data_IF_306744767310
#
_entry.id   IF_306744767310
#
_cell.length_a   1.000
_cell.length_b   1.000
_cell.length_c   1.000
_cell.angle_alpha   90.00
_cell.angle_beta   90.00
_cell.angle_gamma   90.00
#
_symmetry.space_group_name_H-M   'P 1'
#
loop_
_entity.id
_entity.type
_entity.pdbx_description
1 polymer ?
#
# COMPACT_ATOMS: atom_id res chain seq x y z
N UNK A 1 -5.04 -17.39 5.72
CA UNK A 1 -3.80 -16.97 5.10
C UNK A 1 -2.98 -17.71 6.09
N UNK A 2 -3.07 -18.13 7.17
CA UNK A 2 -2.38 -18.94 8.31
C UNK A 2 -1.96 -20.05 8.26
N UNK A 3 -3.24 -20.63 7.47
CA UNK A 3 -3.61 -22.26 6.99
C UNK A 3 -3.20 -22.88 6.03
N UNK A 4 -2.48 -21.94 5.34
CA UNK A 4 -1.38 -22.48 3.82
C UNK A 4 -0.34 -22.66 4.15
N UNK A 5 0.27 -22.06 5.24
CA UNK A 5 1.82 -22.42 5.64
C UNK A 5 2.23 -23.45 6.51
N UNK A 6 1.50 -24.34 6.91
CA UNK A 6 1.89 -25.62 8.21
C UNK A 6 2.37 -26.85 6.75
N UNK A 7 1.62 -26.76 5.71
CA UNK A 7 1.83 -28.25 4.96
C UNK A 7 3.06 -28.14 3.76
N UNK A 8 3.60 -26.86 3.38
CA UNK A 8 4.38 -27.25 2.13
C UNK A 8 5.76 -26.18 2.50
N UNK A 9 6.09 -25.86 3.54
CA UNK A 9 7.34 -24.82 3.86
C UNK A 9 7.34 -24.04 2.95
N UNK A 10 6.20 -23.56 2.02
CA UNK A 10 6.17 -22.27 1.88
C UNK A 10 5.84 -20.80 2.07
N UNK A 11 6.38 -19.90 2.25
CA UNK A 11 5.33 -18.91 2.74
C UNK A 11 4.93 -17.52 1.48
N UNK A 12 3.66 -18.13 1.24
CA UNK A 12 2.67 -17.55 0.02
C UNK A 12 2.84 -15.79 0.47
N UNK A 13 3.29 -15.10 -0.32
CA UNK A 13 2.35 -13.98 0.52
C UNK A 13 1.86 -13.09 -0.71
N UNK A 14 1.13 -12.17 0.13
CA UNK A 14 0.09 -11.66 -0.40
C UNK A 14 0.28 -10.99 -1.97
N UNK A 15 1.32 -10.72 -1.78
CA UNK A 15 1.95 -9.57 -3.19
C UNK A 15 2.07 -11.19 -4.29
N UNK A 16 2.05 -12.14 -3.89
CA UNK A 16 2.66 -13.63 -5.08
C UNK A 16 1.18 -13.87 -5.10
N UNK A 17 0.61 -13.54 -4.40
CA UNK A 17 -1.24 -13.58 -4.68
C UNK A 17 -2.12 -12.35 -5.69
N UNK A 18 -1.61 -11.65 -4.93
CA UNK A 18 -1.88 -10.82 -6.55
C UNK A 18 -1.30 -10.81 -7.41
N UNK A 19 -0.04 -10.92 -7.65
CA UNK A 19 0.68 -10.88 -9.23
C UNK A 19 0.58 -12.32 -9.97
N UNK A 20 0.16 -13.51 -9.09
CA UNK A 20 -0.45 -14.78 -10.14
C UNK A 20 -1.93 -14.76 -10.48
N UNK A 21 -2.49 -14.35 -9.21
CA UNK A 21 -3.63 -14.48 -9.65
C UNK A 21 -5.00 -13.10 -9.93
N UNK A 22 -4.29 -12.26 -10.00
CA UNK A 22 -5.08 -11.07 -9.97
C UNK A 22 -4.39 -10.44 -11.13
N UNK A 23 -3.05 -10.07 -11.27
CA UNK A 23 -2.29 -9.16 -11.79
C UNK A 23 -1.80 -9.64 -13.42
N UNK A 24 -2.22 -11.21 -13.77
CA UNK A 24 -1.78 -12.27 -14.62
C UNK A 24 -2.65 -12.49 -15.94
N UNK A 25 -3.80 -11.66 -15.53
CA UNK A 25 -5.12 -11.63 -16.46
C UNK A 25 -6.09 -10.39 -16.41
N UNK A 26 -7.13 -10.04 -17.21
CA UNK A 26 -7.63 -9.55 -17.80
C UNK A 26 -8.61 -9.05 -16.83
N UNK A 27 -9.50 -10.31 -16.16
CA UNK A 27 -10.38 -10.18 -15.56
C UNK A 27 -9.95 -9.78 -13.57
N UNK A 28 -8.47 -10.63 -13.71
CA UNK A 28 -8.25 -10.29 -12.12
C UNK A 28 -7.75 -8.59 -11.99
N UNK A 29 -6.87 -8.24 -13.10
CA UNK A 29 -6.58 -6.90 -13.41
C UNK A 29 -7.78 -5.87 -13.47
N UNK A 30 -8.68 -6.36 -13.84
CA UNK A 30 -10.08 -5.35 -13.64
C UNK A 30 -10.46 -5.65 -12.15
N UNK A 31 -10.59 -6.31 -11.73
CA UNK A 31 -11.31 -6.78 -9.61
C UNK A 31 -9.94 -5.94 -9.00
N UNK A 32 -8.50 -6.21 -9.52
CA UNK A 32 -7.72 -5.25 -8.60
C UNK A 32 -8.00 -4.01 -9.01
N UNK A 33 -8.28 -3.16 -10.01
CA UNK A 33 -8.40 -1.83 -10.27
C UNK A 33 -9.86 -1.20 -9.45
N UNK A 34 -11.03 -1.87 -9.86
CA UNK A 34 -11.89 -1.95 -8.32
C UNK A 34 -11.53 -1.50 -7.32
N UNK A 35 -11.12 -2.74 -7.03
CA UNK A 35 -10.32 -2.43 -5.57
C UNK A 35 -9.84 -1.20 -4.99
N UNK A 36 -8.94 -1.14 -5.63
CA UNK A 36 -7.93 0.51 -5.22
C UNK A 36 -8.42 1.97 -5.99
N UNK A 37 -9.46 1.72 -6.95
CA UNK A 37 -10.75 3.14 -7.37
C UNK A 37 -11.60 2.92 -6.05
N UNK A 38 -12.53 1.63 -5.67
CA UNK A 38 -13.45 2.14 -4.83
C UNK A 38 -13.41 2.01 -3.35
N UNK A 39 -12.80 1.33 -3.09
CA UNK A 39 -12.64 0.20 -1.62
C UNK A 39 -11.95 1.61 -0.63
N UNK A 40 -10.87 2.18 -1.56
CA UNK A 40 -9.98 2.86 -0.44
C UNK A 40 -10.50 4.12 0.20
N UNK A 41 -11.27 4.80 -0.52
CA UNK A 41 -12.04 6.20 0.10
C UNK A 41 -13.19 5.95 1.35
N UNK A 42 -13.83 4.61 0.88
CA UNK A 42 -14.55 3.79 2.26
C UNK A 42 -13.81 3.84 3.21
N UNK A 43 -12.58 2.96 3.06
CA UNK A 43 -11.75 2.52 4.16
C UNK A 43 -10.97 3.68 4.70
N UNK A 44 -10.86 4.63 4.17
CA UNK A 44 -10.19 5.96 5.02
C UNK A 44 -11.09 6.82 6.30
N UNK A 45 -12.38 6.60 5.63
CA UNK A 45 -13.52 7.13 6.46
C UNK A 45 -13.72 6.79 7.61
N UNK A 46 -13.32 5.09 7.85
CA UNK A 46 -13.70 4.54 8.82
C UNK A 46 -12.55 4.19 9.74
N UNK A 47 -11.46 4.83 9.33
CA UNK A 47 -9.73 4.39 10.56
C UNK A 47 -10.05 5.25 11.11
N UNK A 48 -9.66 4.58 12.58
CA UNK A 48 -9.08 5.56 13.43
C UNK A 48 -7.70 6.16 12.99
N UNK A 49 -8.24 7.75 13.55
CA UNK A 49 -7.62 9.09 13.30
C UNK A 49 -6.01 8.49 13.49
N UNK A 50 -4.69 8.27 14.21
CA UNK A 50 -3.97 7.71 13.84
C UNK A 50 -3.30 6.97 12.72
N UNK A 51 -4.22 6.03 12.02
CA UNK A 51 -4.53 5.02 10.50
C UNK A 51 -4.47 5.96 9.22
N UNK A 52 -4.69 7.26 9.52
CA UNK A 52 -5.34 8.06 8.47
C UNK A 52 -3.82 8.25 7.38
N UNK A 53 -4.19 8.45 6.46
CA UNK A 53 -2.83 8.18 5.60
C UNK A 53 -2.20 9.60 5.49
N UNK A 54 -3.13 10.59 5.53
CA UNK A 54 -2.99 11.76 5.48
C UNK A 54 -3.56 12.29 6.86
N UNK A 55 -2.37 13.20 7.68
CA UNK A 55 -3.46 13.89 9.07
C UNK A 55 -2.61 15.01 8.73
N UNK A 56 -4.06 16.10 8.60
CA UNK A 56 -3.73 17.58 8.30
C UNK A 56 -3.97 18.17 9.81
N UNK A 57 -3.20 19.22 10.02
CA UNK A 57 -3.41 19.65 11.76
C UNK A 57 -3.04 21.42 11.43
N UNK A 58 -3.91 22.13 12.16
CA UNK A 58 -3.95 23.66 12.21
C UNK A 58 -3.50 23.78 13.44
N UNK A 59 -2.81 25.36 13.70
CA UNK A 59 -1.67 24.96 14.86
C UNK A 59 -2.14 26.18 15.36
N UNK A 60 -2.64 26.87 16.24
CA UNK A 60 -3.14 28.62 16.36
C UNK A 60 -2.52 28.69 17.88
N UNK A 61 -2.66 30.06 18.25
CA UNK A 61 -1.98 30.33 19.58
C UNK A 61 -3.10 31.43 20.35
N UNK A 62 -3.54 31.57 21.17
CA UNK A 62 -4.62 32.41 21.85
C UNK A 62 -3.82 33.85 22.08
N UNK A 63 -2.48 33.53 22.84
CA UNK A 63 -1.58 34.62 23.02
C UNK A 63 -0.71 34.68 22.55
N UNK A 64 0.23 36.07 22.52
CA UNK A 64 1.12 36.49 22.16
C UNK A 64 2.47 35.59 22.91
N UNK A 65 2.42 35.34 23.80
CA UNK A 65 3.16 34.77 24.81
C UNK A 65 3.48 33.19 23.85
N UNK A 66 2.36 32.42 23.64
CA UNK A 66 2.45 30.75 23.75
C UNK A 66 3.11 30.49 22.11
N UNK A 67 3.43 32.07 21.86
CA UNK A 67 4.79 32.04 20.03
C UNK A 67 5.80 31.06 20.59
N UNK A 68 6.22 31.07 21.84
CA UNK A 68 7.68 30.63 21.88
C UNK A 68 7.74 29.17 21.58
N UNK A 69 6.24 28.10 22.10
CA UNK A 69 6.12 26.81 21.17
C UNK A 69 5.77 26.00 20.33
N UNK A 70 5.11 27.18 19.52
CA UNK A 70 4.87 27.17 17.99
C UNK A 70 5.84 26.18 16.85
N UNK A 71 7.03 26.78 17.53
CA UNK A 71 7.69 26.28 15.89
C UNK A 71 8.26 24.58 16.83
N UNK A 72 8.34 24.43 18.16
CA UNK A 72 8.44 22.84 18.65
C UNK A 72 7.64 22.22 18.91
N UNK A 73 6.12 22.92 18.23
CA UNK A 73 4.93 21.93 18.50
C UNK A 73 4.79 21.29 16.96
N UNK A 74 5.16 22.73 16.14
CA UNK A 74 5.08 22.00 14.50
C UNK A 74 6.07 21.22 14.23
N UNK A 75 7.21 21.13 14.57
CA UNK A 75 8.54 19.95 14.18
C UNK A 75 8.04 18.63 14.96
N UNK A 76 7.49 18.60 15.83
CA UNK A 76 7.00 17.31 16.80
C UNK A 76 5.84 16.89 15.94
N UNK A 77 4.90 17.19 15.49
CA UNK A 77 3.59 17.31 14.72
C UNK A 77 4.46 16.19 13.40
N UNK A 78 5.02 17.23 12.69
CA UNK A 78 5.70 16.88 11.26
C UNK A 78 6.79 15.29 11.65
N UNK A 79 7.21 15.36 12.89
CA UNK A 79 7.56 14.11 12.66
C UNK A 79 6.82 13.43 13.08
N UNK A 80 5.36 13.24 13.51
CA UNK A 80 4.63 12.27 13.85
C UNK A 80 3.61 12.05 12.14
N UNK A 81 4.26 12.56 11.80
CA UNK A 81 3.34 12.76 10.14
C UNK A 81 2.03 13.98 10.52
N UNK A 82 1.66 15.15 10.51
CA UNK A 82 1.01 15.71 10.83
C UNK A 82 1.02 16.79 9.69
N UNK A 83 0.66 16.67 8.58
CA UNK A 83 0.90 18.25 7.22
C UNK A 83 -0.01 19.29 8.26
N UNK A 84 1.17 20.19 8.58
CA UNK A 84 0.58 21.72 8.91
C UNK A 84 -0.07 21.87 7.97
N UNK A 85 -1.72 22.45 8.08
CA UNK A 85 -2.40 23.61 6.87
C UNK A 85 -2.28 25.40 7.36
N UNK A 86 -2.23 26.19 6.39
CA UNK A 86 -2.65 27.16 7.40
C UNK A 86 -3.98 27.71 7.48
N UNK A 87 -5.14 26.85 6.97
CA UNK A 87 -6.28 27.30 7.36
C UNK A 87 -7.25 26.44 8.02
N UNK A 88 -7.58 26.75 9.15
CA UNK A 88 -8.76 25.46 10.25
C UNK A 88 -9.52 24.56 9.28
N UNK A 89 -10.05 25.21 8.47
CA UNK A 89 -11.26 24.22 7.45
C UNK A 89 -10.30 23.33 6.79
N UNK A 90 -9.42 23.85 6.34
CA UNK A 90 -8.39 22.66 5.80
C UNK A 90 -8.24 21.27 6.62
N UNK A 91 -8.15 21.21 7.85
CA UNK A 91 -7.44 20.73 8.86
C UNK A 91 -8.26 19.60 9.49
N UNK A 92 -7.97 18.73 9.56
CA UNK A 92 -8.66 17.75 10.17
C UNK A 92 -8.63 17.67 12.12
N UNK A 93 -7.73 18.13 12.67
CA UNK A 93 -7.50 18.81 14.06
C UNK A 93 -7.00 19.68 14.07
N UNK A 94 -7.68 20.69 14.88
CA UNK A 94 -6.85 22.03 15.41
C UNK A 94 -6.57 21.64 16.49
N UNK A 95 -5.00 22.72 16.59
CA UNK A 95 -4.14 22.53 18.10
C UNK A 95 -4.39 23.79 18.30
N UNK A 96 -4.88 24.29 19.62
CA UNK A 96 -4.85 25.73 19.65
C UNK A 96 -3.91 25.63 21.15
N UNK A 97 -3.26 26.49 20.57
CA UNK A 97 -2.00 26.86 22.32
C UNK A 97 -2.88 28.12 23.02
N UNK A 98 -3.04 27.63 24.57
CA UNK A 98 -3.67 28.48 25.26
C UNK A 98 -2.92 28.32 26.67
N UNK A 99 -2.50 29.45 27.21
CA UNK A 99 -1.40 29.29 28.28
C UNK A 99 -0.76 28.39 27.93
N UNK A 100 -0.61 27.57 28.99
CA UNK A 100 0.64 26.57 29.07
C UNK A 100 -0.54 24.93 28.76
N UNK A 101 -1.43 25.21 27.94
CA UNK A 101 -2.38 23.87 27.87
C UNK A 101 -2.37 24.04 25.54
N UNK A 102 -2.72 22.70 25.47
CA UNK A 102 -3.09 22.34 23.87
C UNK A 102 -4.69 22.08 24.14
N UNK A 103 -4.91 22.40 23.17
CA UNK A 103 -6.44 22.10 23.25
C UNK A 103 -6.76 21.34 21.71
N UNK A 104 -7.16 20.06 21.59
CA UNK A 104 -7.26 18.97 20.38
C UNK A 104 -8.70 19.87 20.34
N UNK A 105 -8.91 19.95 19.18
CA UNK A 105 -10.07 20.48 18.88
C UNK A 105 -10.53 19.69 17.07
N UNK A 106 -11.64 19.42 16.73
CA UNK A 106 -12.09 19.07 15.46
C UNK A 106 -14.16 19.64 15.33
N UNK A 107 -13.65 20.26 14.37
CA UNK A 107 -15.10 21.32 13.92
C UNK A 107 -15.39 22.22 15.17
N UNK A 108 -14.40 23.26 15.66
CA UNK A 108 -14.47 23.56 17.05
C UNK A 108 -14.97 22.97 18.03
N UNK A 109 -15.19 21.92 18.25
CA UNK A 109 -15.52 21.14 19.26
C UNK A 109 -14.60 19.96 19.91
N UNK A 110 -13.89 20.83 21.24
CA UNK A 110 -13.11 20.57 21.83
C UNK A 110 -13.17 18.51 22.39
N UNK A 111 -11.75 17.96 21.92
CA UNK A 111 -11.96 16.78 22.58
C UNK A 111 -11.04 16.34 23.40
N UNK A 112 -9.80 16.81 23.92
CA UNK A 112 -9.64 16.82 24.82
C UNK A 112 -8.23 18.09 25.55
N UNK A 113 -7.93 18.14 26.39
CA UNK A 113 -6.94 19.20 26.33
C UNK A 113 -5.62 18.35 27.28
N UNK A 114 -4.09 18.80 27.02
CA UNK A 114 -3.23 18.68 28.11
C UNK A 114 -2.25 19.90 28.26
N UNK A 115 -1.27 19.30 28.75
CA UNK A 115 -0.09 20.50 29.17
C UNK A 115 0.98 20.20 27.83
N UNK A 116 1.43 21.83 27.80
CA UNK A 116 2.69 21.60 26.68
C UNK A 116 3.70 20.62 26.85
N UNK A 117 4.04 20.94 28.18
CA UNK A 117 5.37 19.95 28.19
C UNK A 117 5.09 18.65 28.34
N UNK A 118 4.25 17.95 28.96
CA UNK A 118 3.31 16.32 28.88
C UNK A 118 3.70 16.20 27.32
N UNK A 119 2.78 17.51 26.00
CA UNK A 119 2.84 17.26 24.29
C UNK A 119 4.36 16.91 24.77
N UNK A 120 5.28 18.06 24.89
CA UNK A 120 6.30 17.70 23.77
C UNK A 120 7.78 16.62 24.63
N UNK A 121 7.39 15.70 25.47
CA UNK A 121 7.29 14.91 26.03
C UNK A 121 6.99 13.60 25.59
N UNK A 122 5.78 13.82 26.07
CA UNK A 122 5.22 12.22 25.37
C UNK A 122 4.03 12.02 24.37
N UNK A 123 4.73 13.12 23.25
CA UNK A 123 4.00 13.46 22.01
C UNK A 123 3.04 12.07 21.05
N UNK A 124 3.77 10.94 21.64
CA UNK A 124 3.31 9.52 20.92
C UNK A 124 2.29 9.34 21.96
N UNK A 125 2.20 9.32 22.82
CA UNK A 125 1.06 8.66 24.17
C UNK A 125 0.00 10.08 23.73
N UNK A 126 0.16 11.29 23.87
CA UNK A 126 -0.67 12.17 23.43
C UNK A 126 -1.57 11.85 22.35
N UNK A 127 -1.12 12.08 20.98
CA UNK A 127 -1.55 11.58 19.59
C UNK A 127 -2.63 10.29 19.46
N UNK A 128 -2.04 9.51 20.09
CA UNK A 128 -2.25 7.91 20.46
C UNK A 128 -4.23 8.02 20.82
N UNK A 129 -3.45 8.41 22.26
CA UNK A 129 -4.96 9.12 23.40
C UNK A 129 -6.00 9.93 22.31
N UNK A 130 -5.81 11.21 21.82
CA UNK A 130 -6.40 11.64 21.06
C UNK A 130 -7.27 10.75 20.05
N UNK A 131 -6.37 10.56 18.72
CA UNK A 131 -7.14 8.96 18.01
C UNK A 131 -8.33 8.43 18.83
N UNK A 132 -7.85 7.62 19.95
CA UNK A 132 -8.46 6.34 20.35
C UNK A 132 -9.95 7.56 21.11
N UNK A 133 -9.80 8.74 21.77
CA UNK A 133 -11.36 9.73 21.88
C UNK A 133 -11.75 9.73 20.63
N UNK A 134 -11.13 9.72 19.52
CA UNK A 134 -12.13 10.28 18.29
C UNK A 134 -13.03 8.95 17.90
N UNK A 135 -12.34 8.32 17.84
CA UNK A 135 -12.54 6.66 16.69
C UNK A 135 -13.95 6.46 17.43
N UNK A 136 -14.55 6.81 16.32
CA UNK A 136 -16.28 6.39 16.50
C UNK A 136 -16.55 5.22 15.63
N UNK A 137 -15.51 4.42 15.16
CA UNK A 137 -15.86 3.07 14.58
C UNK A 137 -15.33 1.75 14.36
N UNK A 138 -14.60 1.97 15.86
CA UNK A 138 -14.13 0.89 16.38
C UNK A 138 -14.92 -0.53 16.15
N UNK A 139 -16.18 -0.34 16.65
CA UNK A 139 -17.25 -1.47 16.65
C UNK A 139 -17.53 -1.98 15.19
N UNK A 140 -17.53 -1.23 14.43
CA UNK A 140 -17.81 -1.57 13.43
C UNK A 140 -16.99 -2.10 12.24
N UNK A 141 -15.61 -1.29 12.72
CA UNK A 141 -14.50 -2.28 12.12
C UNK A 141 -14.10 -3.67 12.62
N UNK A 142 -14.30 -3.93 13.55
CA UNK A 142 -14.85 -5.02 14.26
C UNK A 142 -15.32 -5.96 13.75
N UNK A 143 -16.64 -5.40 13.21
CA UNK A 143 -17.85 -6.43 12.27
C UNK A 143 -17.76 -6.54 11.19
N UNK A 144 -16.72 -5.54 10.18
CA UNK A 144 -16.16 -5.61 8.85
C UNK A 144 -14.94 -6.61 8.77
N UNK A 145 -14.17 -6.47 10.44
CA UNK A 145 -12.86 -7.84 9.95
C UNK A 145 -13.05 -9.54 9.98
N UNK A 146 -14.53 -9.27 10.94
CA UNK A 146 -15.12 -10.57 11.59
C UNK A 146 -15.95 -11.10 10.32
N UNK A 147 -16.40 -10.16 9.44
CA UNK A 147 -17.53 -10.55 8.36
C UNK A 147 -16.04 -11.05 7.17
N UNK A 148 -14.83 -9.89 6.98
CA UNK A 148 -13.71 -11.04 6.12
C UNK A 148 -12.94 -11.57 6.06
N UNK A 149 -12.85 -12.23 7.62
CA UNK A 149 -12.27 -13.72 8.26
C UNK A 149 -12.80 -14.58 8.38
N UNK A 150 -14.22 -14.52 8.80
CA UNK A 150 -15.29 -15.86 8.81
C UNK A 150 -16.00 -15.41 8.20
N UNK A 151 -16.84 -14.71 7.48
CA UNK A 151 -18.35 -14.51 6.79
C UNK A 151 -17.75 -14.86 5.18
N UNK A 152 -17.04 -14.13 4.45
CA UNK A 152 -16.37 -14.33 3.40
C UNK A 152 -15.73 -15.90 2.87
N UNK A 153 -15.51 -16.29 3.70
CA UNK A 153 -14.90 -17.76 3.43
C UNK A 153 -16.31 -19.14 3.74
N UNK A 154 -16.79 -18.70 4.70
CA UNK A 154 -18.28 -19.36 4.88
C UNK A 154 -19.29 -19.14 3.92
N UNK A 155 -19.29 -17.77 3.22
CA UNK A 155 -20.08 -17.44 2.07
C UNK A 155 -19.44 -17.95 0.81
N UNK A 156 -18.39 -18.07 0.47
CA UNK A 156 -17.43 -18.54 -0.59
C UNK A 156 -17.65 -19.95 -0.49
N UNK A 157 -17.57 -20.75 0.52
CA UNK A 157 -18.12 -22.20 0.36
C UNK A 157 -19.30 -22.50 0.66
N UNK A 158 -19.83 -21.96 0.73
CA UNK A 158 -21.88 -22.29 0.56
C UNK A 158 -22.03 -21.82 -0.66
N UNK A 159 -21.57 -21.12 -1.26
CA UNK A 159 -21.57 -20.82 -2.88
C UNK A 159 -21.25 -21.77 -3.57
N UNK A 160 -19.78 -21.74 -2.99
CA UNK A 160 -18.88 -23.33 -4.48
C UNK A 160 -19.93 -24.74 -3.87
N UNK A 161 -20.13 -24.82 -2.64
CA UNK A 161 -20.76 -26.07 -2.66
C UNK A 161 -22.35 -26.28 -3.43
N UNK A 162 -22.97 -24.94 -3.00
CA UNK A 162 -24.66 -25.02 -3.78
C UNK A 162 -24.19 -25.28 -5.46
N UNK A 163 -23.23 -24.33 -6.17
CA UNK A 163 -22.80 -24.51 -7.52
C UNK A 163 -22.39 -25.72 -7.76
N UNK A 164 -21.70 -26.51 -7.08
CA UNK A 164 -21.11 -28.14 -7.41
C UNK A 164 -22.44 -28.68 -7.46
N UNK A 165 -23.56 -28.84 -6.53
CA UNK A 165 -24.59 -29.63 -6.63
C UNK A 165 -25.47 -29.34 -7.50
N UNK A 166 -25.58 -28.05 -7.76
CA UNK A 166 -26.56 -28.07 -9.13
C UNK A 166 -26.19 -28.21 -10.25
N UNK A 167 -24.26 -28.45 -10.82
CA UNK A 167 -24.09 -28.54 -11.49
C UNK A 167 -23.79 -30.49 -11.78
N UNK A 168 -23.84 -31.08 -10.54
CA UNK A 168 -23.50 -32.52 -10.41
C UNK A 168 -25.31 -32.59 -11.06
N UNK A 169 -26.95 -31.76 -10.60
CA UNK A 169 -27.76 -32.40 -9.90
C UNK A 169 -28.20 -32.05 -12.07
N UNK A 170 -27.75 -31.02 -13.05
CA UNK A 170 -27.64 -31.37 -13.80
C UNK A 170 -27.56 -32.51 -15.08
N UNK A 171 -26.29 -33.19 -14.74
CA UNK A 171 -26.23 -34.69 -15.01
C UNK A 171 -26.77 -35.87 -14.42
N UNK A 172 -27.79 -35.88 -13.61
CA UNK A 172 -28.67 -36.58 -13.28
C UNK A 172 -27.62 -37.88 -11.94
N UNK A 173 -26.96 -37.20 -11.62
CA UNK A 173 -26.08 -38.31 -10.65
C UNK A 173 -27.08 -38.42 -9.52
N UNK A 174 -27.40 -39.30 -8.90
CA UNK A 174 -27.66 -40.15 -7.67
C UNK A 174 -26.79 -39.22 -6.33
N UNK A 175 -27.84 -38.92 -5.50
CA UNK A 175 -27.90 -37.46 -4.53
C UNK A 175 -26.89 -38.33 -3.56
N UNK A 176 -26.66 -39.82 -3.47
CA UNK A 176 -25.78 -40.02 -2.47
C UNK A 176 -24.37 -40.22 -2.68
N UNK A 177 -24.15 -40.14 -4.13
CA UNK A 177 -22.52 -40.17 -4.83
C UNK A 177 -22.46 -38.70 -5.16
N UNK A 178 -23.08 -37.78 -5.22
CA UNK A 178 -23.09 -36.61 -5.51
C UNK A 178 -22.22 -36.03 -4.48
N UNK A 179 -22.26 -35.76 -2.84
CA UNK A 179 -21.26 -35.66 -2.17
C UNK A 179 -20.15 -35.86 -2.08
N UNK A 180 -19.84 -37.29 -2.35
CA UNK A 180 -18.48 -37.57 -1.96
C UNK A 180 -17.64 -36.91 -3.43
N UNK A 181 -18.37 -36.91 -4.33
CA UNK A 181 -17.96 -35.97 -5.79
C UNK A 181 -17.83 -34.81 -5.49
N UNK A 182 -18.76 -34.02 -4.87
CA UNK A 182 -18.26 -32.76 -4.78
C UNK A 182 -17.50 -32.37 -3.70
N UNK A 183 -17.01 -32.95 -2.22
CA UNK A 183 -15.97 -32.89 -2.28
C UNK A 183 -14.14 -32.94 -2.12
N UNK A 184 -14.20 -34.50 -3.91
CA UNK A 184 -13.37 -35.05 -3.73
C UNK A 184 -12.57 -33.79 -4.79
N UNK A 185 -13.88 -33.01 -5.87
CA UNK A 185 -13.60 -31.57 -6.50
C UNK A 185 -13.07 -30.51 -5.73
N UNK A 186 -13.71 -30.09 -4.57
CA UNK A 186 -13.19 -29.06 -4.06
C UNK A 186 -11.63 -29.50 -3.48
N UNK A 187 -11.36 -31.36 -3.05
CA UNK A 187 -10.13 -31.22 -2.18
C UNK A 187 -8.68 -31.43 -3.86
N UNK A 188 -8.80 -31.61 -4.72
CA UNK A 188 -8.35 -31.47 -6.02
C UNK A 188 -8.33 -29.46 -6.96
N UNK A 189 -9.44 -29.00 -6.42
CA UNK A 189 -9.30 -27.64 -6.82
C UNK A 189 -8.27 -26.87 -5.80
N UNK A 190 -8.07 -27.23 -4.58
CA UNK A 190 -7.40 -26.88 -3.50
C UNK A 190 -6.20 -27.08 -3.51
N UNK A 191 -5.61 -28.13 -4.44
CA UNK A 191 -4.53 -28.96 -4.84
C UNK A 191 -4.38 -28.53 -5.78
N UNK A 192 -4.40 -27.75 -6.73
CA UNK A 192 -4.77 -27.35 -8.10
C UNK A 192 -4.15 -25.94 -8.00
N UNK A 193 -4.57 -24.90 -7.19
CA UNK A 193 -4.46 -23.54 -6.83
C UNK A 193 -3.02 -23.51 -6.03
N UNK A 194 -2.86 -24.44 -5.17
CA UNK A 194 -1.69 -24.53 -4.47
C UNK A 194 -0.46 -25.08 -5.37
N UNK A 195 -0.80 -25.68 -5.98
CA UNK A 195 0.86 -26.00 -7.13
C UNK A 195 0.58 -25.10 -8.33
N UNK A 196 -0.46 -23.71 -8.31
CA UNK A 196 -0.17 -22.91 -9.50
C UNK A 196 0.73 -22.29 -8.86
N UNK A 197 1.16 -21.73 -7.71
CA UNK A 197 1.73 -20.53 -6.79
C UNK A 197 3.46 -21.08 -6.90
N UNK A 198 4.04 -20.18 -7.70
CA UNK A 198 5.30 -20.23 -7.48
C UNK A 198 6.00 -20.67 -6.21
N UNK A 199 6.78 -21.69 -6.35
CA UNK A 199 7.45 -21.33 -4.39
C UNK A 199 8.56 -20.51 -4.64
N UNK A 200 8.57 -19.66 -3.52
CA UNK A 200 9.45 -18.46 -3.31
C UNK A 200 10.98 -19.59 -3.43
N UNK A 201 11.48 -18.58 -4.42
CA UNK A 201 12.91 -19.73 -4.59
C UNK A 201 13.62 -18.75 -3.67
N UNK A 202 13.26 -18.36 -2.60
CA UNK A 202 14.56 -18.21 -1.10
C UNK A 202 15.25 -18.85 -0.32
N UNK A 203 15.47 -20.27 -1.47
CA UNK A 203 16.91 -20.91 -1.58
C UNK A 203 18.26 -19.95 -2.01
N UNK A 204 19.46 -19.70 -1.22
CA UNK A 204 20.13 -18.38 -1.61
C UNK A 204 20.70 -18.74 -2.77
N UNK A 205 19.92 -18.10 -4.09
CA UNK A 205 20.77 -18.45 -4.79
C UNK A 205 22.19 -17.43 -5.08
N UNK A 206 22.98 -18.34 -5.78
CA UNK A 206 24.50 -17.40 -5.71
C UNK A 206 24.50 -16.30 -6.61
N UNK A 207 25.36 -15.14 -6.47
CA UNK A 207 24.87 -13.83 -7.51
C UNK A 207 25.20 -14.36 -8.84
N UNK A 208 26.10 -14.86 -9.44
CA UNK A 208 26.59 -15.52 -10.72
C UNK A 208 25.40 -16.46 -11.41
N UNK A 209 24.83 -17.23 -10.32
CA UNK A 209 23.66 -18.23 -11.05
C UNK A 209 22.54 -17.22 -10.86
N UNK A 210 22.09 -16.06 -10.13
CA UNK A 210 21.21 -15.13 -10.22
C UNK A 210 21.31 -14.51 -11.89
N UNK A 211 21.97 -13.80 -11.74
CA UNK A 211 22.32 -12.91 -13.54
C UNK A 211 22.23 -14.07 -14.44
N UNK A 212 22.77 -15.01 -14.89
CA UNK A 212 22.54 -16.19 -15.84
C UNK A 212 21.19 -16.20 -15.50
N UNK A 213 20.75 -16.31 -14.97
CA UNK A 213 19.02 -17.72 -14.69
C UNK A 213 18.10 -15.78 -15.11
N UNK A 214 18.14 -14.73 -14.35
CA UNK A 214 17.89 -13.58 -14.84
C UNK A 214 17.91 -13.18 -16.46
N UNK A 215 19.15 -13.35 -16.92
CA UNK A 215 19.30 -13.18 -18.81
C UNK A 215 18.40 -13.95 -19.44
N UNK A 216 18.35 -15.46 -18.68
CA UNK A 216 17.58 -16.64 -19.45
C UNK A 216 16.10 -16.09 -19.75
N UNK A 217 15.17 -15.73 -18.02
CA UNK A 217 14.28 -15.33 -18.15
C UNK A 217 14.06 -14.39 -19.06
N UNK A 218 15.05 -13.57 -19.10
CA UNK A 218 15.23 -11.86 -20.36
C UNK A 218 14.57 -12.39 -21.34
N UNK A 219 15.74 -13.39 -21.92
CA UNK A 219 15.57 -14.36 -23.29
C UNK A 219 14.21 -15.22 -23.64
N UNK A 220 14.01 -15.81 -22.93
CA UNK A 220 12.59 -16.63 -22.92
C UNK A 220 11.55 -15.73 -23.07
N UNK A 221 11.76 -14.46 -22.33
CA UNK A 221 10.28 -13.73 -22.25
C UNK A 221 9.22 -14.50 -21.41
N UNK A 222 10.09 -14.81 -20.21
CA UNK A 222 9.46 -15.51 -19.01
C UNK A 222 9.62 -14.49 -17.96
N UNK A 223 8.05 -14.23 -17.83
CA UNK A 223 7.97 -12.87 -17.00
C UNK A 223 7.63 -13.34 -15.48
N UNK A 224 7.43 -14.47 -15.11
CA UNK A 224 7.25 -15.27 -14.32
C UNK A 224 8.60 -15.53 -13.24
N UNK A 225 9.29 -16.03 -14.19
CA UNK A 225 10.83 -16.41 -13.81
C UNK A 225 11.42 -15.19 -13.31
N UNK A 226 11.34 -14.02 -14.39
CA UNK A 226 11.69 -12.59 -13.89
C UNK A 226 11.46 -11.98 -12.47
N UNK A 227 9.94 -12.26 -12.65
CA UNK A 227 9.03 -11.52 -11.15
C UNK A 227 9.52 -12.61 -9.73
N UNK A 228 10.03 -13.38 -10.48
CA UNK A 228 10.55 -14.50 -8.75
C UNK A 228 12.00 -13.95 -8.65
N UNK A 229 12.79 -14.00 -9.63
CA UNK A 229 14.34 -13.42 -9.79
C UNK A 229 14.10 -11.81 -8.88
N UNK A 230 13.47 -10.77 -9.27
CA UNK A 230 13.30 -9.98 -8.81
C UNK A 230 12.99 -9.56 -7.21
N UNK A 231 12.07 -10.53 -7.10
CA UNK A 231 11.89 -10.47 -5.33
C UNK A 231 13.09 -10.91 -4.58
N UNK A 232 13.78 -11.98 -5.18
CA UNK A 232 14.60 -12.21 -4.37
C UNK A 232 15.91 -11.59 -4.13
N UNK A 233 16.19 -10.86 -5.01
CA UNK A 233 17.40 -10.19 -5.04
C UNK A 233 17.43 -9.04 -4.14
N UNK A 234 19.09 -9.66 -3.31
CA UNK A 234 18.91 -8.91 -1.73
C UNK A 234 20.55 -8.40 -1.98
N UNK A 235 20.84 -8.18 -3.29
CA UNK A 235 22.46 -7.62 -3.48
C UNK A 235 22.76 -6.43 -3.99
N UNK A 236 23.63 -6.02 -4.33
CA UNK A 236 24.04 -4.57 -4.81
C UNK A 236 24.31 -4.86 -6.84
N UNK A 237 23.19 -4.22 -6.80
CA UNK A 237 22.39 -4.33 -8.63
C UNK A 237 24.08 -4.23 -9.33
N UNK A 238 24.10 -4.97 -10.43
CA UNK A 238 25.35 -4.92 -11.50
C UNK A 238 25.28 -3.84 -12.39
N UNK A 239 26.01 -3.16 -13.09
CA UNK A 239 25.71 -2.83 -14.66
C UNK A 239 24.97 -3.37 -15.45
N UNK A 240 25.20 -4.46 -15.76
CA UNK A 240 24.82 -6.00 -16.20
C UNK A 240 23.45 -5.83 -16.13
N UNK A 241 22.84 -5.88 -15.05
CA UNK A 241 21.58 -6.41 -14.25
C UNK A 241 20.99 -5.12 -14.78
N UNK A 242 21.38 -4.15 -14.20
CA UNK A 242 20.50 -2.79 -14.44
C UNK A 242 20.68 -2.52 -16.15
N UNK A 243 21.18 -3.14 -16.89
CA UNK A 243 20.94 -3.05 -18.13
C UNK A 243 19.93 -3.89 -18.39
N UNK A 244 19.72 -4.99 -18.27
CA UNK A 244 18.89 -5.84 -18.78
C UNK A 244 17.67 -5.49 -18.49
N UNK A 245 17.20 -4.93 -16.95
CA UNK A 245 15.97 -4.57 -16.58
C UNK A 245 15.64 -3.76 -17.23
N UNK A 246 16.32 -2.58 -17.50
CA UNK A 246 15.87 -1.33 -18.29
C UNK A 246 15.54 -2.31 -19.86
N UNK A 247 16.51 -2.86 -20.16
CA UNK A 247 15.89 -3.14 -21.79
C UNK A 247 14.87 -3.93 -21.75
N UNK A 248 14.34 -4.69 -20.69
CA UNK A 248 13.20 -5.70 -20.58
C UNK A 248 11.38 -4.62 -20.43
N UNK A 249 12.07 -3.56 -19.27
CA UNK A 249 11.11 -2.64 -18.73
C UNK A 249 10.50 -1.91 -20.06
N UNK A 250 11.32 -1.29 -21.38
CA UNK A 250 10.69 -1.17 -22.14
C UNK A 250 10.43 -1.76 -23.45
N UNK A 251 10.23 -3.43 -23.01
CA UNK A 251 9.64 -4.39 -24.23
C UNK A 251 8.28 -4.75 -23.76
N UNK A 252 8.35 -4.67 -22.35
CA UNK A 252 7.07 -5.50 -21.28
C UNK A 252 5.77 -4.80 -21.75
N UNK A 253 4.79 -5.52 -21.95
CA UNK A 253 3.42 -4.52 -21.06
C UNK A 253 3.17 -5.23 -20.44
N UNK A 254 3.78 -6.56 -19.87
CA UNK A 254 3.03 -6.85 -18.22
C UNK A 254 3.40 -6.21 -17.22
N UNK A 255 2.01 -5.79 -17.06
CA UNK A 255 1.65 -4.73 -15.77
C UNK A 255 2.71 -5.51 -14.33
N UNK A 256 2.78 -6.99 -13.95
CA UNK A 256 3.67 -7.51 -12.85
C UNK A 256 5.17 -6.88 -12.91
N UNK A 257 5.87 -7.22 -14.46
CA UNK A 257 6.92 -7.40 -14.39
C UNK A 257 7.64 -6.03 -14.44
N UNK A 258 6.69 -4.85 -14.99
CA UNK A 258 7.03 -3.41 -15.22
C UNK A 258 7.16 -3.20 -13.70
N UNK A 259 6.22 -3.38 -12.73
CA UNK A 259 6.20 -3.54 -11.28
C UNK A 259 7.29 -3.59 -10.62
N UNK A 260 7.79 -5.01 -10.77
CA UNK A 260 9.31 -5.11 -10.33
C UNK A 260 10.36 -4.81 -10.72
N UNK A 261 10.57 -4.53 -12.40
CA UNK A 261 11.32 -4.01 -12.80
C UNK A 261 11.75 -2.47 -12.53
N UNK A 262 10.67 -2.00 -12.11
CA UNK A 262 10.65 -0.35 -11.33
C UNK A 262 11.31 -0.18 -10.32
N UNK A 263 10.41 -1.58 -9.44
CA UNK A 263 11.23 -1.73 -7.94
C UNK A 263 12.22 -2.24 -7.73
N UNK A 264 13.10 -2.47 -8.86
CA UNK A 264 14.45 -3.39 -9.05
C UNK A 264 15.52 -1.93 -9.42
N UNK A 265 15.16 -1.63 -10.05
CA UNK A 265 15.72 0.12 -10.86
C UNK A 265 15.91 1.12 -9.78
N UNK A 266 14.64 1.16 -8.81
CA UNK A 266 14.68 1.97 -7.55
C UNK A 266 16.08 1.90 -6.78
N UNK A 267 16.72 1.19 -6.69
CA UNK A 267 17.36 0.51 -5.77
C UNK A 267 18.99 1.38 -6.04
N UNK A 268 18.85 1.51 -7.01
CA UNK A 268 19.79 2.68 -8.21
C UNK A 268 19.53 4.05 -8.16
N UNK A 269 19.99 5.13 -7.51
CA UNK A 269 20.17 6.34 -8.44
C UNK A 269 20.09 6.81 -9.60
N UNK A 270 19.70 7.34 -10.36
CA UNK A 270 20.14 7.99 -11.49
C UNK A 270 19.27 7.59 -12.98
N UNK A 271 17.60 7.12 -12.59
CA UNK A 271 16.89 6.54 -13.28
C UNK A 271 15.56 7.25 -12.90
N UNK A 272 15.51 8.50 -13.06
CA UNK A 272 14.68 9.14 -12.39
C UNK A 272 13.54 9.89 -13.83
N UNK A 273 14.26 10.21 -15.29
CA UNK A 273 13.25 10.22 -16.46
C UNK A 273 12.93 8.65 -17.10
N UNK A 274 13.40 7.91 -16.78
CA UNK A 274 13.07 6.88 -16.66
C UNK A 274 11.49 6.75 -15.69
N UNK A 275 11.34 6.83 -14.45
CA UNK A 275 10.37 6.56 -13.49
C UNK A 275 9.41 7.82 -14.08
N UNK A 276 9.49 8.82 -14.69
CA UNK A 276 8.84 10.08 -14.91
C UNK A 276 7.88 9.32 -16.35
N UNK A 277 8.62 8.80 -17.66
CA UNK A 277 7.81 8.06 -18.14
C UNK A 277 6.55 6.88 -18.10
N UNK A 278 7.02 6.99 -16.58
CA UNK A 278 5.32 5.84 -16.29
C UNK A 278 4.64 5.88 -15.36
N UNK A 279 4.35 7.22 -15.29
CA UNK A 279 3.31 8.39 -14.52
C UNK A 279 1.67 8.38 -15.03
N UNK A 280 2.17 7.79 -16.12
CA UNK A 280 1.00 7.90 -17.06
C UNK A 280 0.85 6.27 -17.86
N UNK A 281 1.36 5.39 -17.23
CA UNK A 281 0.95 3.88 -17.35
C UNK A 281 -0.49 3.47 -16.92
N UNK A 282 -0.59 2.86 -18.11
CA UNK A 282 -2.41 2.67 -17.71
C UNK A 282 -2.81 1.77 -16.10
N UNK A 283 -1.90 1.36 -15.71
CA UNK A 283 -2.25 0.12 -14.83
C UNK A 283 -1.85 1.17 -13.55
N UNK A 284 -2.35 1.23 -12.46
CA UNK A 284 -2.37 2.53 -11.25
C UNK A 284 -1.50 1.45 -10.49
N UNK A 285 -0.84 0.46 -10.33
CA UNK A 285 0.75 -0.68 -9.68
C UNK A 285 2.15 -0.48 -10.13
N UNK A 286 1.52 0.39 -11.54
CA UNK A 286 2.87 0.43 -11.94
C UNK A 286 3.23 1.89 -11.47
N UNK A 287 2.54 3.15 -12.11
CA UNK A 287 2.32 4.26 -11.59
C UNK A 287 2.76 4.23 -10.47
N UNK A 288 1.70 3.74 -9.19
CA UNK A 288 2.50 3.94 -7.73
C UNK A 288 3.86 3.43 -7.53
N UNK A 289 4.40 2.72 -8.50
CA UNK A 289 5.98 2.05 -8.18
C UNK A 289 7.12 2.82 -9.34
N UNK A 290 6.26 3.88 -9.87
CA UNK A 290 7.32 4.78 -10.27
C UNK A 290 7.21 6.08 -9.95
N UNK A 291 6.14 6.54 -8.99
CA UNK A 291 6.24 7.50 -7.99
C UNK A 291 7.16 6.80 -6.68
N UNK A 292 6.82 6.19 -6.10
CA UNK A 292 7.81 5.06 -4.82
C UNK A 292 9.38 5.30 -5.49
N UNK A 293 9.70 5.19 -6.87
CA UNK A 293 10.61 5.13 -7.30
C UNK A 293 11.65 6.48 -7.56
N UNK A 294 10.32 7.29 -7.91
CA UNK A 294 11.27 8.38 -7.70
C UNK A 294 11.80 9.12 -6.42
N UNK A 295 11.09 9.10 -5.38
CA UNK A 295 11.25 9.08 -3.92
C UNK A 295 12.65 8.70 -3.18
N UNK A 296 12.68 7.40 -4.10
CA UNK A 296 14.11 6.40 -4.09
C UNK A 296 15.47 7.49 -4.69
N UNK A 297 15.22 8.14 -5.60
CA UNK A 297 16.31 8.81 -6.35
C UNK A 297 17.36 9.68 -5.99
N UNK A 298 16.82 10.05 -4.59
CA UNK A 298 17.65 11.08 -3.69
C UNK A 298 17.55 12.45 -4.23
N UNK A 299 16.87 12.83 -5.50
CA UNK A 299 16.99 14.16 -5.54
C UNK A 299 15.76 14.87 -5.91
N UNK A 300 16.37 15.92 -4.84
CA UNK A 300 15.20 17.22 -4.41
C UNK A 300 14.92 17.79 -5.20
N UNK A 301 15.00 18.05 -6.62
CA UNK A 301 14.87 18.61 -8.17
C UNK A 301 13.84 17.59 -7.98
N UNK A 302 13.23 16.30 -7.66
CA UNK A 302 12.08 15.67 -8.17
C UNK A 302 10.77 15.97 -7.53
N UNK A 303 10.97 16.81 -6.27
CA UNK A 303 9.52 17.33 -5.88
C UNK A 303 9.10 18.38 -6.30
N UNK A 304 9.25 19.51 -7.53
CA UNK A 304 8.75 19.56 -8.85
C UNK A 304 7.65 19.03 -9.64
N UNK A 305 8.49 17.82 -10.34
CA UNK A 305 7.63 17.25 -11.26
C UNK A 305 6.56 16.22 -10.07
N UNK A 306 6.88 15.66 -9.05
CA UNK A 306 5.79 14.79 -8.46
C UNK A 306 4.80 15.95 -7.79
N UNK A 307 4.65 17.26 -7.27
CA UNK A 307 4.11 18.14 -6.88
C UNK A 307 2.75 18.34 -7.84
N UNK A 308 3.57 18.66 -9.50
CA UNK A 308 2.63 18.90 -10.72
C UNK A 308 2.09 17.84 -10.75
N UNK A 309 2.07 16.72 -10.80
CA UNK A 309 1.68 15.26 -11.43
C UNK A 309 0.55 15.13 -10.13
N UNK A 310 0.82 15.20 -8.65
CA UNK A 310 -0.29 15.56 -8.14
C UNK A 310 -1.26 16.37 -8.44
N UNK A 311 -0.96 17.30 -8.73
CA UNK A 311 -2.50 18.37 -8.84
C UNK A 311 -3.41 18.01 -10.22
N UNK A 312 -2.97 16.67 -10.70
CA UNK A 312 -3.87 16.38 -12.04
C UNK A 312 -4.20 14.80 -11.57
N UNK A 313 -3.64 14.49 -10.60
CA UNK A 313 -3.86 13.15 -10.09
C UNK A 313 -5.32 12.64 -9.33
N UNK A 314 -6.34 12.16 -9.78
CA UNK A 314 -7.66 11.98 -9.12
C UNK A 314 -7.76 10.63 -8.47
N UNK A 315 -6.44 9.94 -8.43
CA UNK A 315 -6.22 8.64 -7.59
C UNK A 315 -5.64 8.57 -6.23
N UNK A 316 -6.26 8.88 -5.07
CA UNK A 316 -6.29 8.67 -3.84
C UNK A 316 -5.26 7.93 -3.47
N UNK A 317 -4.96 6.76 -3.62
CA UNK A 317 -3.82 5.53 -3.65
C UNK A 317 -2.54 5.59 -4.12
N UNK A 318 -1.91 6.58 -5.61
CA UNK A 318 -1.31 7.37 -6.17
C UNK A 318 -1.10 8.45 -5.06
N UNK A 319 -1.82 9.41 -4.73
CA UNK A 319 -1.29 10.71 -4.17
C UNK A 319 -0.68 10.03 -3.11
N UNK A 320 -1.13 9.49 -2.07
CA UNK A 320 -0.60 8.60 -0.85
C UNK A 320 0.84 8.40 -1.50
N UNK A 321 1.26 7.66 -2.25
CA UNK A 321 2.63 7.12 -2.62
C UNK A 321 3.05 8.57 -3.20
N UNK A 322 2.43 9.57 -3.71
CA UNK A 322 3.33 10.66 -4.31
C UNK A 322 3.69 11.45 -2.53
N UNK A 323 3.23 11.39 -1.90
CA UNK A 323 3.26 12.10 -0.50
C UNK A 323 4.54 11.50 0.35
N UNK A 324 4.15 10.15 0.18
CA UNK A 324 5.24 9.18 1.02
C UNK A 324 6.81 9.53 0.23
N UNK A 325 6.95 9.71 -1.54
CA UNK A 325 7.91 9.94 -2.10
C UNK A 325 8.30 11.17 -1.58
N UNK A 326 7.78 12.44 -1.62
CA UNK A 326 7.86 13.87 -1.37
C UNK A 326 8.76 13.74 -0.24
N UNK A 327 7.80 12.81 1.11
CA UNK A 327 8.55 13.10 2.38
C UNK A 327 9.69 12.47 2.32
N UNK A 328 10.13 11.59 1.25
CA UNK A 328 11.58 10.98 1.18
C UNK A 328 12.37 11.96 0.65
N UNK A 329 11.97 12.92 0.17
CA UNK A 329 13.15 13.91 -0.92
C UNK A 329 12.74 15.00 0.30
N UNK A 330 12.25 15.05 1.44
CA UNK A 330 12.90 16.02 2.68
C UNK A 330 11.79 17.35 2.19
N UNK A 331 10.94 16.81 1.47
CA UNK A 331 9.78 17.79 1.19
C UNK A 331 8.82 18.29 2.75
N UNK A 332 9.16 19.14 3.05
CA UNK A 332 8.49 20.24 4.30
C UNK A 332 6.94 21.07 4.07
N UNK A 333 6.05 21.03 4.17
CA UNK A 333 4.80 22.00 4.06
C UNK A 333 5.44 23.29 5.07
N UNK A 334 6.70 24.06 4.87
CA UNK A 334 6.68 24.62 5.57
C UNK A 334 7.15 26.50 4.85
N UNK A 335 6.21 26.29 3.46
CA UNK A 335 5.66 27.69 3.17
C UNK A 335 4.51 28.05 3.32
N UNK A 336 4.55 28.69 4.57
CA UNK A 336 3.41 29.46 4.44
C UNK A 336 2.90 29.97 3.63
N UNK A 337 1.19 29.71 2.53
CA UNK A 337 1.57 30.81 1.56
C UNK A 337 0.75 32.04 2.13
N UNK A 338 1.43 32.98 2.86
CA UNK A 338 1.55 34.08 2.92
C UNK A 338 0.86 34.89 2.29
N UNK A 339 -0.61 35.23 1.71
CA UNK A 339 -0.85 35.72 1.41
C UNK A 339 -1.53 37.37 1.86
#
# INVERSE_FOLDING_TARGET
>A
MIVLSYGTGKTVSFLSIRDFLLLSNTPGQTCNDLYYRYTLYPGEVIKPFALKQQKTCFISSRHPNDKRYYKTIVRKCIAYDYLVVPDQHMADVSLIIDHQKICFQINDRLIMKTDIMHFLQETRSVLSDFSQKTDTNEFFRMCILLSLIIGAPILIYMITIHLLCLLIQLVNVPDRISYWLVMSVLCLFVVIIIYQFPSNISDSIDQKDWEKTFQQAYTEKNWRKGCVLLKSHDYQQTQIETQIAKNWLNQTDHPVLKYWLIRFLSNTPGHSNLFIQYLDDPHVNVVCQAVYALGCQRDRGLISPIVSFLNDCPYWYVQMYAYRALKRLGWQNNRPVVK
#
